data_IF_148643937237
#
_entry.id   IF_148643937237
#
_cell.length_a   1.000
_cell.length_b   1.000
_cell.length_c   1.000
_cell.angle_alpha   90.00
_cell.angle_beta   90.00
_cell.angle_gamma   90.00
#
_symmetry.space_group_name_H-M   'P 1'
#
loop_
_entity.id
_entity.type
_entity.pdbx_description
1 polymer ?
#
# COMPACT_ATOMS: atom_id res chain seq x y z
N UNK A 1 -22.35 -1.20 3.64
CA UNK A 1 -21.86 -0.03 3.36
C UNK A 1 -20.79 0.36 4.71
N UNK A 2 -19.72 0.80 4.12
CA UNK A 2 -18.82 0.72 4.33
C UNK A 2 -18.63 2.52 5.44
N UNK A 3 -18.46 2.77 6.80
CA UNK A 3 -18.86 3.80 7.47
C UNK A 3 -17.80 4.90 7.21
N UNK A 4 -17.00 4.42 5.89
CA UNK A 4 -15.55 5.43 5.36
C UNK A 4 -16.55 6.42 4.59
N UNK A 5 -17.94 6.07 3.71
CA UNK A 5 -17.93 6.77 2.94
C UNK A 5 -19.07 7.66 2.95
N UNK A 6 -19.43 8.33 4.14
CA UNK A 6 -19.77 9.68 4.49
C UNK A 6 -19.40 10.99 5.05
N UNK A 7 -17.96 10.64 5.04
CA UNK A 7 -17.04 11.75 5.26
C UNK A 7 -16.49 12.78 3.55
N UNK A 8 -16.85 12.01 3.09
CA UNK A 8 -16.39 12.65 1.66
C UNK A 8 -17.16 14.01 0.96
N UNK A 9 -18.39 14.20 1.47
CA UNK A 9 -19.40 14.60 0.75
C UNK A 9 -19.39 16.19 1.60
N UNK A 10 -19.12 17.20 0.64
CA UNK A 10 -19.07 18.76 1.11
C UNK A 10 -20.47 19.81 1.06
N UNK A 11 -21.19 19.24 0.46
CA UNK A 11 -22.57 19.88 0.44
C UNK A 11 -23.77 19.01 -0.34
N UNK A 12 -25.01 19.29 -0.16
CA UNK A 12 -25.72 18.41 -0.77
C UNK A 12 -27.19 19.39 -0.87
N UNK A 13 -27.47 19.74 -2.13
CA UNK A 13 -28.48 20.54 -2.20
C UNK A 13 -29.70 19.65 -3.29
N UNK A 14 -31.22 19.99 -2.73
CA UNK A 14 -32.32 20.17 -3.63
C UNK A 14 -32.75 21.08 -4.61
N UNK A 15 -32.22 20.83 -5.69
CA UNK A 15 -32.87 21.94 -6.50
C UNK A 15 -34.37 21.94 -6.67
N UNK A 16 -34.74 23.53 -7.25
CA UNK A 16 -36.50 23.42 -7.61
C UNK A 16 -36.38 22.88 -8.70
N UNK A 17 -37.97 22.28 -8.91
CA UNK A 17 -38.13 21.33 -10.79
C UNK A 17 -39.51 22.49 -10.83
N UNK A 18 -39.39 22.84 -11.71
CA UNK A 18 -40.79 23.53 -12.50
C UNK A 18 -41.56 22.88 -13.48
N UNK A 19 -41.02 22.09 -13.72
CA UNK A 19 -41.28 20.96 -15.15
C UNK A 19 -41.86 19.09 -15.09
N UNK A 20 -41.06 18.84 -13.82
CA UNK A 20 -41.37 17.16 -13.39
C UNK A 20 -41.56 17.36 -11.77
N UNK A 21 -42.32 16.12 -11.56
CA UNK A 21 -43.33 16.42 -9.65
C UNK A 21 -41.64 15.78 -9.15
N UNK A 22 -40.46 15.82 -10.08
CA UNK A 22 -39.08 15.17 -8.93
C UNK A 22 -37.76 16.39 -9.27
N UNK A 23 -37.36 16.72 -7.77
CA UNK A 23 -36.41 17.97 -7.68
C UNK A 23 -35.30 16.44 -7.76
N UNK A 24 -34.36 17.89 -8.66
CA UNK A 24 -33.29 17.43 -9.07
C UNK A 24 -31.99 17.67 -7.40
N UNK A 25 -31.34 16.48 -7.10
CA UNK A 25 -30.32 16.17 -6.14
C UNK A 25 -29.15 16.88 -6.76
N UNK A 26 -28.48 17.62 -6.30
CA UNK A 26 -26.87 18.36 -6.16
C UNK A 26 -26.34 17.49 -5.11
N UNK A 27 -25.13 17.15 -5.18
CA UNK A 27 -24.17 16.68 -4.10
C UNK A 27 -22.75 17.16 -5.00
N UNK A 28 -22.23 17.69 -4.02
CA UNK A 28 -20.88 18.36 -3.78
C UNK A 28 -19.91 17.76 -3.26
N UNK A 29 -18.80 16.45 -3.77
CA UNK A 29 -17.24 16.08 -2.75
C UNK A 29 -16.48 16.65 -2.49
N UNK A 30 -15.92 16.61 -1.52
CA UNK A 30 -14.73 17.34 -0.75
C UNK A 30 -13.41 17.20 -1.30
N UNK A 31 -14.18 16.07 -2.20
CA UNK A 31 -12.49 15.33 -2.83
C UNK A 31 -12.26 13.99 -1.45
N UNK A 32 -12.01 12.87 -2.54
CA UNK A 32 -10.72 11.36 -1.74
C UNK A 32 -9.18 12.16 -1.40
N UNK A 33 -9.07 12.10 -0.28
CA UNK A 33 -7.44 12.00 -0.15
C UNK A 33 -7.56 10.51 -0.64
N UNK A 34 -6.27 11.36 -1.97
CA UNK A 34 -5.83 10.17 -2.70
C UNK A 34 -5.31 9.24 -1.73
N UNK A 35 -5.59 8.07 -1.37
CA UNK A 35 -4.99 7.04 -0.43
C UNK A 35 -3.52 6.08 -1.16
N UNK A 36 -2.49 6.97 -1.16
CA UNK A 36 -1.31 6.54 -1.71
C UNK A 36 -0.87 5.20 -1.09
N UNK A 37 -1.92 4.05 -2.29
CA UNK A 37 -0.92 2.58 -2.25
C UNK A 37 0.02 2.83 -2.20
N UNK A 38 0.28 1.32 -1.27
CA UNK A 38 2.45 0.88 -1.25
C UNK A 38 1.98 0.67 -2.92
N UNK A 39 3.74 1.18 -3.21
CA UNK A 39 3.93 0.81 -4.74
C UNK A 39 5.12 0.01 -4.42
N UNK A 40 5.75 -1.19 -4.92
CA UNK A 40 6.74 -1.58 -4.89
C UNK A 40 7.58 -0.57 -5.48
N UNK A 41 9.00 -0.45 -5.43
CA UNK A 41 9.80 0.13 -6.48
C UNK A 41 10.94 -0.77 -7.22
N UNK A 42 10.27 -0.48 -8.62
CA UNK A 42 11.24 -2.39 -9.25
C UNK A 42 12.46 -1.78 -9.52
N UNK A 43 13.50 -0.65 -9.17
CA UNK A 43 14.61 -0.42 -9.72
C UNK A 43 14.85 -1.20 -8.33
N UNK A 44 14.83 -1.13 -6.60
CA UNK A 44 15.20 -2.23 -6.42
C UNK A 44 15.61 -3.61 -6.48
N UNK A 45 14.48 -3.62 -7.52
CA UNK A 45 14.36 -5.52 -8.12
C UNK A 45 15.54 -5.98 -8.54
N UNK A 46 16.51 -4.26 -9.33
CA UNK A 46 17.45 -5.11 -10.35
C UNK A 46 19.04 -4.62 -9.29
N UNK A 47 18.60 -4.48 -7.99
CA UNK A 47 19.55 -4.08 -7.11
C UNK A 47 20.19 -5.57 -6.99
N UNK A 48 21.13 -6.30 -6.69
CA UNK A 48 21.70 -7.27 -6.71
C UNK A 48 22.15 -7.75 -4.96
N UNK A 49 22.32 -6.77 -4.26
CA UNK A 49 22.00 -7.00 -2.70
C UNK A 49 20.74 -6.99 -2.44
N UNK A 50 19.93 -6.50 -3.10
CA UNK A 50 18.26 -6.90 -2.70
C UNK A 50 18.28 -8.03 -2.90
N UNK A 51 18.13 -8.63 -4.05
CA UNK A 51 18.04 -10.15 -4.51
C UNK A 51 18.76 -11.19 -3.71
N UNK A 52 20.06 -11.00 -3.02
CA UNK A 52 20.52 -11.51 -1.87
C UNK A 52 19.90 -11.81 -0.95
N UNK A 53 20.07 -10.70 -0.60
CA UNK A 53 19.26 -10.47 0.58
C UNK A 53 17.61 -10.95 1.14
N UNK A 54 16.78 -11.28 -0.35
CA UNK A 54 15.30 -11.12 -0.52
C UNK A 54 15.65 -13.25 -0.56
N UNK A 55 16.55 -13.48 -0.90
CA UNK A 55 16.51 -14.98 -0.96
C UNK A 55 16.94 -16.07 -0.11
N UNK A 56 17.80 -15.15 0.59
CA UNK A 56 18.55 -15.69 2.33
C UNK A 56 17.06 -15.42 3.55
N UNK A 57 16.55 -14.13 3.33
CA UNK A 57 15.03 -14.31 4.03
C UNK A 57 14.11 -15.24 3.28
N UNK A 58 13.64 -15.58 2.66
CA UNK A 58 12.69 -16.45 1.59
C UNK A 58 13.26 -17.69 2.44
N UNK A 59 14.68 -17.87 1.89
CA UNK A 59 14.97 -19.67 2.57
C UNK A 59 14.97 -19.98 3.80
N UNK A 60 14.95 -19.02 4.83
CA UNK A 60 14.83 -18.90 6.42
C UNK A 60 13.63 -18.81 6.40
N UNK A 61 12.84 -18.14 5.84
CA UNK A 61 10.80 -18.32 6.12
C UNK A 61 10.70 -19.56 5.76
N UNK A 62 11.03 -20.62 4.22
CA UNK A 62 10.17 -21.47 3.99
C UNK A 62 10.99 -22.50 5.06
N UNK A 63 12.47 -22.51 5.64
CA UNK A 63 12.88 -23.51 6.25
C UNK A 63 12.14 -23.66 7.75
N UNK A 64 11.50 -22.18 8.35
CA UNK A 64 11.00 -22.25 9.20
C UNK A 64 9.43 -22.47 9.75
N UNK A 65 8.66 -22.29 8.54
CA UNK A 65 7.58 -22.12 8.66
C UNK A 65 6.85 -23.30 7.51
N UNK A 66 7.38 -24.05 6.90
CA UNK A 66 7.36 -25.09 6.21
C UNK A 66 7.01 -26.47 7.17
N UNK A 67 6.11 -26.26 8.11
CA UNK A 67 5.82 -27.64 8.72
C UNK A 67 4.31 -28.11 8.23
N UNK A 68 4.04 -29.33 8.36
CA UNK A 68 3.24 -30.29 7.99
C UNK A 68 1.74 -29.90 8.02
N UNK A 69 1.47 -29.48 9.35
CA UNK A 69 0.19 -28.88 9.85
C UNK A 69 0.03 -27.60 8.96
N UNK A 70 1.21 -26.77 8.76
CA UNK A 70 0.55 -25.59 7.98
C UNK A 70 0.15 -25.64 6.45
N UNK A 71 -1.65 -25.24 6.72
CA UNK A 71 -1.81 -24.77 5.55
C UNK A 71 -1.20 -23.90 4.22
N UNK A 72 -1.35 -24.62 3.02
CA UNK A 72 -0.78 -24.01 2.08
C UNK A 72 -0.84 -22.55 1.87
N UNK A 73 -1.70 -22.17 2.64
CA UNK A 73 -2.63 -20.83 2.26
C UNK A 73 -2.24 -19.70 3.00
N UNK A 74 -2.18 -20.45 4.30
CA UNK A 74 -1.57 -19.20 5.17
C UNK A 74 0.17 -19.28 4.78
N UNK A 75 0.95 -20.44 5.33
CA UNK A 75 2.05 -20.31 4.09
C UNK A 75 2.30 -18.94 3.46
N UNK A 76 1.51 -19.26 2.13
CA UNK A 76 1.69 -18.11 1.29
C UNK A 76 1.16 -16.76 1.39
N UNK A 77 0.06 -16.52 2.51
CA UNK A 77 -0.48 -15.12 2.87
C UNK A 77 0.85 -15.09 3.92
N UNK A 78 1.48 -15.53 4.85
CA UNK A 78 2.07 -15.13 5.71
C UNK A 78 3.93 -14.69 5.34
N UNK A 79 3.46 -15.75 4.20
CA UNK A 79 5.48 -15.09 3.60
C UNK A 79 5.28 -14.16 2.31
N UNK A 80 3.86 -13.76 1.81
CA UNK A 80 3.44 -12.40 1.39
C UNK A 80 3.30 -11.05 2.40
N UNK A 81 3.09 -11.61 3.64
CA UNK A 81 3.46 -10.48 4.37
C UNK A 81 4.75 -10.35 5.21
N UNK A 82 5.84 -11.15 5.28
CA UNK A 82 6.86 -10.67 5.56
C UNK A 82 7.59 -10.58 4.19
N UNK A 83 7.93 -10.95 3.24
CA UNK A 83 7.92 -10.15 1.78
C UNK A 83 8.04 -8.77 2.25
N UNK A 84 6.96 -8.16 2.00
CA UNK A 84 6.38 -6.81 2.08
C UNK A 84 7.11 -6.12 3.36
N UNK A 85 7.20 -6.56 4.10
CA UNK A 85 8.33 -5.70 5.86
C UNK A 85 9.33 -5.73 5.28
N UNK A 86 10.42 -6.84 4.42
CA UNK A 86 11.54 -7.05 3.88
C UNK A 86 11.76 -6.28 2.98
N UNK A 87 10.68 -5.98 2.34
CA UNK A 87 11.01 -4.90 1.28
C UNK A 87 10.95 -3.37 1.64
N UNK A 88 10.01 -2.99 2.44
CA UNK A 88 10.08 -1.80 3.16
C UNK A 88 11.01 -1.25 4.24
N UNK A 89 11.81 -1.97 4.75
CA UNK A 89 12.74 -2.03 5.20
C UNK A 89 14.33 -1.84 4.60
N UNK A 90 14.19 -2.33 3.40
CA UNK A 90 15.10 -2.27 2.79
C UNK A 90 15.64 -1.23 1.84
N UNK A 91 13.88 -0.82 1.46
CA UNK A 91 13.50 0.64 0.85
C UNK A 91 13.86 1.75 2.10
N UNK A 92 13.62 1.46 3.26
CA UNK A 92 13.78 2.84 4.52
C UNK A 92 15.37 2.78 4.23
N UNK A 93 16.17 1.67 4.63
CA UNK A 93 17.45 2.00 4.60
C UNK A 93 18.22 2.27 3.58
N UNK A 94 18.34 1.81 2.59
CA UNK A 94 18.57 2.81 0.85
C UNK A 94 18.56 3.90 0.88
N UNK A 95 16.82 4.46 1.37
CA UNK A 95 16.49 5.84 1.14
C UNK A 95 17.36 6.82 2.25
N UNK A 96 17.79 6.54 3.53
CA UNK A 96 18.14 6.89 4.22
C UNK A 96 20.03 6.84 3.94
N UNK A 97 20.14 6.14 3.66
CA UNK A 97 21.48 5.82 2.77
C UNK A 97 22.13 6.85 1.68
N UNK A 98 21.03 7.27 1.04
CA UNK A 98 20.82 8.47 -0.38
C UNK A 98 20.80 9.88 0.22
N UNK A 99 19.79 9.91 1.16
CA UNK A 99 19.89 11.17 2.20
C UNK A 99 21.41 11.70 2.93
N UNK A 100 22.28 10.54 3.46
CA UNK A 100 23.25 10.95 3.71
C UNK A 100 24.46 11.37 2.79
N UNK A 101 24.44 10.72 1.42
CA UNK A 101 25.20 10.93 0.87
C UNK A 101 24.76 12.29 0.23
N UNK A 102 23.75 12.74 0.49
CA UNK A 102 23.53 14.32 -0.27
C UNK A 102 23.76 15.39 0.49
N UNK A 103 23.50 15.17 1.69
CA UNK A 103 23.98 16.09 2.84
C UNK A 103 25.59 15.79 2.84
N UNK A 104 26.70 15.11 2.67
CA UNK A 104 27.88 15.27 2.36
C UNK A 104 28.45 16.04 1.54
N UNK A 105 27.88 16.09 0.40
CA UNK A 105 28.43 16.74 -1.17
C UNK A 105 27.88 18.02 -1.11
N UNK A 106 26.78 18.58 -0.02
CA UNK A 106 26.57 20.03 0.77
C UNK A 106 27.27 20.47 1.40
#
# INVERSE_FOLDING_TARGET
MSAESLFSIQDIEIGTSTWADHNPIMVVWKGQRKRSRWTLNNRILKEESFKSKMEKELTFFFKENKKEDTSLQNLWDTMKACTRGVIIDYTKKRNMKKKKAFNILE
#
